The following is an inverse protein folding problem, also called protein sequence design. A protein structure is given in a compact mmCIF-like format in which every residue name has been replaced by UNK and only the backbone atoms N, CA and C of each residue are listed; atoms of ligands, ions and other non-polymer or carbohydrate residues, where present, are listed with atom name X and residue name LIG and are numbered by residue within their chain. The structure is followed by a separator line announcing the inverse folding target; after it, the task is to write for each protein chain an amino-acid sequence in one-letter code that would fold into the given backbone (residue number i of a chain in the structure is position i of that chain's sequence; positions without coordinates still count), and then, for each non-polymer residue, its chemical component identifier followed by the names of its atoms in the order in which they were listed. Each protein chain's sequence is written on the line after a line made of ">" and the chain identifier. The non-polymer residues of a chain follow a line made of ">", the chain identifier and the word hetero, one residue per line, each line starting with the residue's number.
data_IF_259014682319
#
_entry.id   IF_259014682319
#
_cell.length_a   1.000
_cell.length_b   1.000
_cell.length_c   1.000
_cell.angle_alpha   90.00
_cell.angle_beta   90.00
_cell.angle_gamma   90.00
#
_symmetry.space_group_name_H-M   'P 1'
#
loop_
_entity.id
_entity.type
_entity.pdbx_description
1 polymer ?
#
# COMPACT_ATOMS: atom_id res chain seq x y z
N UNK A 1 2.80 33.60 7.79
CA UNK A 1 1.59 33.71 8.06
C UNK A 1 1.06 32.30 8.26
N UNK A 2 0.06 31.89 9.47
CA UNK A 2 -0.48 30.59 9.34
C UNK A 2 -2.12 31.19 9.77
N UNK A 3 -2.65 30.31 8.86
CA UNK A 3 -4.43 30.32 8.78
C UNK A 3 -4.84 29.33 9.69
N UNK A 4 -5.98 29.70 10.49
CA UNK A 4 -6.42 28.46 11.71
C UNK A 4 -7.43 28.10 11.05
N UNK A 5 -7.36 26.73 11.16
CA UNK A 5 -8.25 25.07 10.84
C UNK A 5 -9.69 25.95 10.85
N UNK A 6 -9.97 26.26 12.23
CA UNK A 6 -11.68 26.05 12.86
C UNK A 6 -11.82 27.66 12.33
N UNK A 7 -11.46 28.96 12.66
CA UNK A 7 -12.14 30.03 12.20
C UNK A 7 -11.20 30.72 11.28
N UNK A 8 -10.91 30.58 9.97
CA UNK A 8 -9.82 30.95 9.12
C UNK A 8 -9.18 32.16 9.18
N UNK A 9 -9.21 32.98 10.49
CA UNK A 9 -8.27 34.22 10.39
C UNK A 9 -6.88 33.69 10.55
N UNK A 10 -5.79 35.16 10.17
CA UNK A 10 -4.39 34.63 9.76
C UNK A 10 -3.93 34.77 10.89
N UNK A 11 -2.84 34.15 11.19
CA UNK A 11 -2.43 34.29 12.70
C UNK A 11 -0.96 34.69 12.25
N UNK A 12 0.27 35.62 13.16
CA UNK A 12 1.62 35.59 12.93
C UNK A 12 2.48 34.49 12.97
N UNK A 13 3.29 34.00 12.20
CA UNK A 13 4.57 32.60 12.18
C UNK A 13 4.82 32.80 13.80
N UNK A 14 4.68 31.13 14.37
CA UNK A 14 5.01 31.07 16.03
C UNK A 14 4.45 31.38 16.98
N UNK A 15 2.53 31.77 16.82
CA UNK A 15 1.96 31.91 17.94
C UNK A 15 1.62 30.30 17.94
N UNK A 16 0.83 29.89 19.10
CA UNK A 16 0.74 28.57 19.88
C UNK A 16 -1.07 28.18 19.64
N UNK A 17 -1.82 30.01 19.70
CA UNK A 17 -2.88 29.76 19.83
C UNK A 17 -3.61 30.74 18.92
N UNK A 18 -4.59 30.65 18.30
CA UNK A 18 -5.35 31.59 17.69
C UNK A 18 -5.51 32.87 18.27
N UNK A 19 -5.48 33.77 17.76
CA UNK A 19 -5.66 35.44 18.73
C UNK A 19 -7.22 35.08 18.97
N UNK A 20 -8.32 34.74 17.56
CA UNK A 20 -9.23 35.01 17.90
C UNK A 20 -10.20 34.00 18.34
N UNK A 21 -10.01 32.32 17.66
CA UNK A 21 -10.76 31.21 18.44
C UNK A 21 -10.05 30.56 19.62
N UNK A 22 -9.15 30.80 19.90
CA UNK A 22 -8.56 30.08 21.07
C UNK A 22 -7.59 28.88 20.46
N UNK A 23 -8.35 28.30 19.57
CA UNK A 23 -7.67 26.92 18.92
C UNK A 23 -6.17 26.94 18.63
N UNK A 24 -5.70 25.31 18.98
CA UNK A 24 -3.87 24.84 19.28
C UNK A 24 -3.75 25.41 17.49
N UNK A 25 -2.32 26.41 17.00
CA UNK A 25 -2.33 26.13 15.98
C UNK A 25 -0.77 25.10 16.06
N UNK A 26 -0.09 25.01 17.20
CA UNK A 26 0.94 23.70 17.27
C UNK A 26 0.69 22.46 17.07
N UNK A 27 1.48 21.87 15.98
CA UNK A 27 1.18 20.81 15.78
C UNK A 27 2.08 19.36 17.00
N UNK A 28 1.18 18.55 18.07
CA UNK A 28 1.57 17.63 18.75
C UNK A 28 2.50 16.61 17.31
N UNK A 29 3.25 15.97 17.43
CA UNK A 29 4.52 14.93 17.25
C UNK A 29 3.22 13.53 17.50
N UNK A 30 3.16 12.59 16.78
CA UNK A 30 2.01 11.38 16.93
C UNK A 30 2.94 10.68 17.73
N UNK A 31 4.55 10.44 16.92
CA UNK A 31 5.29 9.37 17.03
C UNK A 31 6.16 9.86 18.61
N UNK A 32 6.44 11.13 19.34
CA UNK A 32 7.13 11.43 20.32
C UNK A 32 6.60 12.14 21.14
N UNK A 33 5.01 12.77 20.88
CA UNK A 33 4.57 13.73 21.91
C UNK A 33 5.07 14.81 21.86
N UNK A 34 6.05 15.52 21.16
CA UNK A 34 6.73 16.52 21.00
C UNK A 34 5.52 17.80 20.24
N UNK A 35 5.81 19.38 20.97
CA UNK A 35 4.98 20.19 20.40
C UNK A 35 5.78 20.95 18.98
N UNK A 36 5.38 20.76 17.75
CA UNK A 36 5.82 22.01 17.08
C UNK A 36 4.96 22.91 16.64
N UNK A 37 5.90 23.90 16.34
CA UNK A 37 5.74 25.29 15.67
C UNK A 37 4.27 24.97 14.44
N UNK A 38 3.51 25.64 14.61
CA UNK A 38 2.51 26.02 13.15
C UNK A 38 3.18 26.03 11.72
N UNK A 39 2.90 24.88 11.13
CA UNK A 39 3.79 25.10 9.91
C UNK A 39 4.67 24.07 9.34
N UNK A 40 5.16 23.54 9.98
CA UNK A 40 6.33 22.63 10.04
C UNK A 40 6.09 21.01 9.53
N UNK A 41 6.64 20.99 8.83
CA UNK A 41 6.27 19.17 7.78
C UNK A 41 6.76 18.21 8.88
N UNK A 42 8.20 18.17 9.77
CA UNK A 42 8.33 17.34 10.50
C UNK A 42 8.87 17.73 11.86
N UNK A 43 8.78 16.58 12.99
CA UNK A 43 9.27 16.74 13.92
C UNK A 43 10.55 17.45 14.34
N UNK A 44 10.95 18.47 15.21
CA UNK A 44 12.27 18.40 14.93
C UNK A 44 13.33 18.01 15.94
N UNK A 45 12.47 17.00 17.07
CA UNK A 45 13.18 16.41 17.62
C UNK A 45 13.41 14.70 17.51
N UNK A 46 12.24 14.17 16.93
CA UNK A 46 12.05 12.65 15.71
C UNK A 46 12.41 12.96 14.87
N UNK A 47 12.14 13.49 13.80
CA UNK A 47 12.15 13.82 12.26
C UNK A 47 10.98 12.93 11.58
N UNK A 48 9.86 12.45 12.67
CA UNK A 48 8.77 11.84 12.12
C UNK A 48 8.01 13.27 11.34
N UNK A 49 7.09 12.76 10.36
CA UNK A 49 6.26 13.62 9.79
C UNK A 49 5.02 13.72 10.34
N UNK A 50 4.70 15.34 10.56
CA UNK A 50 3.76 15.75 11.21
C UNK A 50 2.52 16.47 10.32
N UNK A 51 2.60 15.81 9.18
CA UNK A 51 1.36 15.83 7.99
C UNK A 51 1.34 14.61 7.97
N UNK A 52 -0.11 14.46 8.70
CA UNK A 52 -0.61 13.55 7.73
C UNK A 52 -0.73 12.72 6.37
N UNK A 53 0.41 11.91 5.91
CA UNK A 53 0.10 11.92 4.81
C UNK A 53 -1.25 10.71 4.03
N UNK A 54 -1.82 11.30 3.10
CA UNK A 54 -3.21 10.81 2.88
C UNK A 54 -3.24 9.36 3.08
N UNK A 55 -3.50 9.07 4.01
CA UNK A 55 -3.90 7.54 4.58
C UNK A 55 -4.74 7.67 3.26
N UNK A 56 -3.96 6.50 2.10
CA UNK A 56 -4.53 5.42 1.45
C UNK A 56 -4.69 4.51 2.48
N UNK A 57 -6.05 4.17 2.87
CA UNK A 57 -6.50 3.16 3.75
C UNK A 57 -6.50 2.15 2.63
N UNK A 58 -5.18 1.23 3.00
CA UNK A 58 -4.94 -0.03 2.58
C UNK A 58 -6.89 -0.53 2.56
N UNK A 59 -7.68 -0.70 1.21
CA UNK A 59 -8.61 -0.82 1.14
C UNK A 59 -8.99 -1.86 2.37
N UNK A 60 -9.88 -1.36 2.88
CA UNK A 60 -10.40 -2.65 4.47
C UNK A 60 -10.91 -3.85 3.21
N UNK A 61 -10.32 -4.40 2.94
CA UNK A 61 -10.97 -5.44 1.77
C UNK A 61 -12.33 -6.04 2.83
N UNK A 62 -13.31 -5.61 2.24
CA UNK A 62 -14.58 -6.34 3.31
C UNK A 62 -13.98 -7.70 2.29
N UNK A 63 -13.64 -8.19 2.86
CA UNK A 63 -14.04 -10.20 2.74
C UNK A 63 -15.35 -10.22 2.57
N UNK A 64 -16.05 -10.60 2.10
CA UNK A 64 -17.58 -11.08 1.52
C UNK A 64 -18.11 -9.75 0.10
N UNK A 65 -17.50 -9.77 -0.49
CA UNK A 65 -18.16 -9.86 -2.11
C UNK A 65 -18.94 -11.44 -2.28
N UNK A 66 -20.05 -11.94 -1.81
CA UNK A 66 -20.70 -12.98 -2.70
C UNK A 66 -20.62 -12.64 -3.94
N UNK A 67 -19.78 -13.34 -4.67
CA UNK A 67 -20.17 -13.74 -6.09
C UNK A 67 -21.39 -15.09 -6.32
N UNK A 68 -22.20 -14.16 -6.31
CA UNK A 68 -23.49 -14.91 -7.08
C UNK A 68 -22.95 -14.83 -8.66
N UNK A 69 -22.37 -15.40 -8.99
CA UNK A 69 -22.26 -15.42 -10.54
C UNK A 69 -22.30 -16.92 -10.57
N UNK A 70 -23.18 -17.59 -10.66
CA UNK A 70 -23.87 -18.79 -10.52
C UNK A 70 -23.40 -19.11 -12.34
N UNK A 71 -23.07 -20.19 -12.84
CA UNK A 71 -22.76 -20.41 -13.85
C UNK A 71 -23.38 -20.88 -14.67
N UNK A 72 -24.14 -20.00 -15.88
CA UNK A 72 -25.25 -20.89 -16.69
C UNK A 72 -24.03 -21.78 -17.18
N UNK A 73 -24.83 -23.29 -17.28
CA UNK A 73 -24.00 -24.64 -18.02
C UNK A 73 -23.96 -24.02 -19.17
N UNK A 74 -23.21 -23.71 -20.30
CA UNK A 74 -23.30 -24.27 -21.52
C UNK A 74 -22.89 -24.86 -22.30
N UNK A 75 -24.15 -25.74 -22.05
CA UNK A 75 -24.61 -26.82 -23.04
C UNK A 75 -23.76 -26.54 -24.85
N UNK A 76 -22.62 -26.78 -24.55
CA UNK A 76 -21.72 -27.03 -26.10
C UNK A 76 -21.53 -28.43 -25.80
N UNK A 77 -22.25 -29.55 -26.98
CA UNK A 77 -21.73 -30.87 -27.26
C UNK A 77 -19.57 -31.02 -27.42
N UNK A 78 -19.14 -31.91 -26.88
CA UNK A 78 -17.72 -31.84 -27.23
C UNK A 78 -18.06 -32.94 -27.90
N UNK A 79 -17.01 -32.52 -29.07
CA UNK A 79 -16.75 -33.26 -30.69
C UNK A 79 -15.75 -33.69 -30.36
N UNK A 80 -15.33 -35.48 -30.45
CA UNK A 80 -14.58 -36.33 -29.47
C UNK A 80 -13.52 -36.52 -30.67
N UNK A 81 -12.11 -35.65 -30.75
CA UNK A 81 -11.37 -35.53 -31.68
C UNK A 81 -10.33 -36.82 -31.21
N UNK A 82 -10.76 -37.84 -31.98
CA UNK A 82 -9.82 -38.95 -32.36
C UNK A 82 -8.05 -38.82 -32.11
N UNK A 83 -7.77 -39.35 -30.85
CA UNK A 83 -6.21 -39.80 -30.88
C UNK A 83 -5.56 -40.22 -32.48
N UNK A 84 -4.64 -39.41 -32.78
CA UNK A 84 -3.10 -40.06 -33.65
C UNK A 84 -2.00 -40.00 -32.78
N UNK A 85 -1.97 -41.40 -32.03
CA UNK A 85 -0.62 -41.74 -31.67
C UNK A 85 0.11 -41.79 -32.64
N UNK A 86 1.29 -41.03 -32.69
CA UNK A 86 3.00 -41.18 -33.10
C UNK A 86 3.85 -41.12 -31.80
N UNK A 87 4.62 -41.68 -31.59
CA UNK A 87 5.09 -41.78 -30.06
C UNK A 87 6.39 -42.32 -30.69
N UNK A 88 7.73 -41.29 -30.34
CA UNK A 88 8.94 -41.84 -30.09
C UNK A 88 9.59 -40.95 -29.23
N UNK A 89 9.61 -41.19 -28.05
CA UNK A 89 10.32 -41.42 -27.17
C UNK A 89 11.84 -41.93 -27.82
N UNK A 90 12.74 -40.68 -27.71
CA UNK A 90 14.36 -40.80 -27.34
C UNK A 90 14.65 -40.38 -26.38
N UNK A 91 15.30 -41.10 -25.24
CA UNK A 91 15.60 -40.74 -24.02
C UNK A 91 16.89 -41.34 -24.18
N UNK A 92 17.90 -40.48 -24.88
CA UNK A 92 19.62 -41.37 -24.78
C UNK A 92 20.10 -40.63 -23.60
N UNK A 93 20.12 -41.16 -22.45
CA UNK A 93 20.99 -41.26 -21.34
C UNK A 93 22.83 -40.94 -21.93
N UNK A 94 22.99 -39.73 -20.96
CA UNK A 94 24.99 -39.99 -21.06
C UNK A 94 25.14 -39.88 -19.42
N UNK A 95 25.68 -41.19 -19.13
CA UNK A 95 26.73 -41.53 -18.11
C UNK A 95 27.72 -40.86 -17.65
N UNK A 96 28.30 -40.75 -17.02
CA UNK A 96 30.03 -39.96 -16.49
C UNK A 96 30.99 -41.16 -17.16
N UNK A 97 32.32 -40.43 -17.35
CA UNK A 97 33.55 -41.09 -17.66
C UNK A 97 34.60 -40.31 -16.29
N UNK A 98 34.61 -40.93 -15.79
CA UNK A 98 35.99 -40.20 -14.69
C UNK A 98 37.41 -40.01 -15.61
N UNK A 99 38.97 -38.80 -15.14
CA UNK A 99 39.87 -39.00 -15.43
C UNK A 99 40.81 -37.98 -14.66
N UNK A 100 41.00 -37.82 -13.64
CA UNK A 100 42.41 -38.27 -12.83
C UNK A 100 43.52 -37.15 -13.42
N UNK A 101 43.89 -36.37 -12.17
CA UNK A 101 45.77 -36.13 -12.20
C UNK A 101 46.45 -35.81 -12.67
N UNK A 102 47.02 -34.61 -12.22
CA UNK A 102 48.34 -33.77 -12.52
C UNK A 102 48.57 -33.35 -11.05
#
# INVERSE_FOLDING_TARGET
>A
MVKCSLCQHENPSGVKFCGECGARLESTCAACGAANPPGDKFCGQCRASLVQAPSFTKFASPETYPLNISPKKSSHPRARSKANSNKSRFCCRHERLDGVTG
#
